data_IF_939967277676
#
_entry.id   IF_939967277676
#
_cell.length_a   1.000
_cell.length_b   1.000
_cell.length_c   1.000
_cell.angle_alpha   90.00
_cell.angle_beta   90.00
_cell.angle_gamma   90.00
#
_symmetry.space_group_name_H-M   'P 1'
#
loop_
_entity.id
_entity.type
_entity.pdbx_description
1 polymer ?
#
# COMPACT_ATOMS: atom_id res chain seq x y z
N UNK A 1 32.32 4.67 19.58
CA UNK A 1 30.92 4.58 20.47
C UNK A 1 30.35 6.01 20.37
N UNK A 2 29.08 6.16 19.44
CA UNK A 2 28.28 5.35 19.41
C UNK A 2 27.52 5.75 18.29
N UNK A 3 27.51 4.03 17.81
CA UNK A 3 26.56 3.87 16.37
C UNK A 3 24.65 4.37 16.87
N UNK A 4 24.62 5.18 15.71
CA UNK A 4 23.21 5.57 15.37
C UNK A 4 22.33 4.26 14.98
N UNK A 5 21.82 3.78 16.08
CA UNK A 5 20.50 2.28 16.03
C UNK A 5 19.37 3.51 15.07
N UNK A 6 19.52 3.01 13.68
CA UNK A 6 18.62 2.76 12.92
C UNK A 6 17.45 1.74 12.56
N UNK A 7 17.60 0.78 13.78
CA UNK A 7 16.42 -0.08 13.99
C UNK A 7 15.26 0.23 14.75
N UNK A 8 14.46 0.78 14.90
CA UNK A 8 13.76 2.04 15.87
C UNK A 8 12.29 0.08 16.08
N UNK A 9 12.88 -0.44 16.99
CA UNK A 9 12.23 -1.23 17.44
C UNK A 9 10.80 -0.98 18.24
N UNK A 10 9.71 -1.62 18.05
CA UNK A 10 8.54 -1.50 18.76
C UNK A 10 7.42 -0.28 18.36
N UNK A 11 6.74 -1.08 18.28
CA UNK A 11 5.54 -0.14 17.91
C UNK A 11 4.26 -1.04 16.94
N UNK A 12 3.94 -2.15 17.29
CA UNK A 12 2.27 -2.27 17.84
C UNK A 12 2.39 -4.49 18.17
N UNK A 13 2.35 -5.00 19.44
CA UNK A 13 1.63 -6.11 19.53
C UNK A 13 0.63 -6.22 18.86
N UNK A 14 0.17 -6.64 17.62
CA UNK A 14 -0.89 -7.26 16.84
C UNK A 14 -1.13 -8.29 16.74
N UNK A 15 -1.90 -9.35 17.11
CA UNK A 15 -2.21 -10.76 17.16
C UNK A 15 -2.14 -11.09 15.33
N UNK A 16 -1.27 -11.80 15.07
CA UNK A 16 -1.07 -12.31 13.78
C UNK A 16 -2.44 -12.70 13.01
N UNK A 17 -2.82 -11.93 11.62
CA UNK A 17 -3.90 -12.49 11.14
C UNK A 17 -4.13 -13.20 11.36
N UNK A 18 -5.49 -14.23 11.23
CA UNK A 18 -5.87 -15.60 11.49
C UNK A 18 -5.56 -16.61 10.05
N UNK A 19 -5.06 -15.70 8.88
CA UNK A 19 -4.61 -16.53 8.05
C UNK A 19 -3.12 -16.57 7.33
N UNK A 20 -2.19 -15.81 7.66
CA UNK A 20 -1.23 -15.74 7.89
C UNK A 20 -0.12 -16.30 8.87
N UNK A 21 0.39 -16.80 8.77
CA UNK A 21 1.32 -18.29 10.08
C UNK A 21 2.52 -17.33 10.30
N UNK A 22 3.47 -16.69 8.60
CA UNK A 22 4.79 -16.46 8.74
C UNK A 22 5.10 -14.84 8.94
N UNK A 23 4.08 -13.64 8.45
CA UNK A 23 4.03 -12.93 8.70
C UNK A 23 3.31 -11.57 9.78
N UNK A 24 3.66 -11.04 10.80
CA UNK A 24 2.37 -10.18 11.80
C UNK A 24 1.47 -9.33 11.24
N UNK A 25 1.79 -8.81 9.62
CA UNK A 25 1.16 -7.59 9.65
C UNK A 25 -0.54 -7.78 8.87
N UNK A 26 -0.78 -7.00 9.04
CA UNK A 26 -2.48 -7.06 8.22
C UNK A 26 -2.93 -7.68 7.14
N UNK A 27 -2.26 -7.68 6.06
CA UNK A 27 -2.40 -7.60 4.77
C UNK A 27 -1.32 -8.82 4.34
N UNK A 28 -0.28 -9.20 5.30
CA UNK A 28 0.47 -10.48 4.60
C UNK A 28 -0.30 -11.86 4.23
N UNK A 29 -1.04 -11.77 4.04
CA UNK A 29 -1.77 -13.31 3.38
C UNK A 29 -1.40 -13.59 2.15
N UNK A 30 -1.13 -12.71 1.01
CA UNK A 30 -1.05 -13.38 -0.04
C UNK A 30 0.49 -13.52 -0.48
N UNK A 31 1.66 -13.04 0.75
CA UNK A 31 2.91 -13.15 0.67
C UNK A 31 2.80 -14.91 1.46
N UNK A 32 2.09 -14.55 2.11
CA UNK A 32 2.16 -16.42 3.21
C UNK A 32 2.21 -17.13 1.93
N UNK A 33 0.67 -17.32 0.71
CA UNK A 33 0.40 -18.57 -0.29
C UNK A 33 1.23 -18.08 -0.91
N UNK A 34 1.86 -16.56 -1.30
CA UNK A 34 3.29 -17.07 -2.62
C UNK A 34 4.59 -18.02 -1.98
N UNK A 35 4.77 -17.68 -0.78
CA UNK A 35 5.91 -18.62 0.04
C UNK A 35 5.41 -20.13 -0.26
N UNK A 36 4.17 -20.39 0.12
CA UNK A 36 3.49 -21.32 0.60
C UNK A 36 3.44 -22.25 -1.04
N UNK A 37 3.52 -21.87 -1.72
CA UNK A 37 3.00 -22.10 -3.51
C UNK A 37 4.24 -22.69 -3.70
N UNK A 38 5.14 -21.73 -3.52
CA UNK A 38 7.31 -21.97 -3.61
C UNK A 38 7.37 -23.45 -3.29
N UNK A 39 7.27 -23.11 -2.03
CA UNK A 39 7.31 -24.52 -1.60
C UNK A 39 6.64 -25.81 -1.89
N UNK A 40 5.44 -25.78 -2.21
CA UNK A 40 4.95 -27.24 -2.54
C UNK A 40 5.28 -27.64 -4.25
N UNK A 41 5.62 -26.35 -5.36
CA UNK A 41 6.91 -26.66 -6.18
C UNK A 41 7.64 -27.13 -6.29
N UNK A 42 8.75 -26.44 -5.32
CA UNK A 42 9.90 -27.05 -5.12
C UNK A 42 9.67 -28.72 -4.78
N UNK A 43 9.00 -29.02 -4.18
CA UNK A 43 8.64 -30.49 -3.47
C UNK A 43 8.24 -31.65 -4.56
N UNK A 44 6.85 -30.42 -5.39
CA UNK A 44 6.20 -31.53 -6.28
C UNK A 44 6.55 -31.16 -7.65
N UNK A 45 6.97 -30.20 -8.07
CA UNK A 45 7.12 -30.02 -9.62
C UNK A 45 8.40 -28.87 -9.70
N UNK A 46 9.41 -29.40 -9.70
CA UNK A 46 10.69 -28.59 -9.31
C UNK A 46 10.90 -28.05 -10.44
N UNK A 47 10.83 -28.38 -11.84
CA UNK A 47 10.23 -27.95 -12.88
C UNK A 47 9.77 -27.07 -13.63
N UNK A 48 8.74 -26.66 -12.82
CA UNK A 48 8.06 -25.37 -12.70
C UNK A 48 8.15 -24.24 -11.83
N UNK A 49 9.14 -24.46 -11.14
CA UNK A 49 9.55 -23.19 -10.09
C UNK A 49 9.89 -22.13 -10.67
N UNK A 50 10.92 -22.25 -11.70
CA UNK A 50 11.57 -20.73 -12.42
C UNK A 50 10.66 -20.22 -13.29
N UNK A 51 9.73 -21.01 -13.47
CA UNK A 51 8.30 -20.38 -14.40
C UNK A 51 7.48 -19.63 -13.53
N UNK A 52 6.99 -20.18 -12.66
CA UNK A 52 6.04 -19.73 -11.86
C UNK A 52 6.98 -18.27 -10.40
N UNK A 53 8.15 -18.23 -10.35
CA UNK A 53 8.78 -16.93 -9.51
C UNK A 53 8.63 -16.22 -10.98
N UNK A 54 9.39 -16.58 -11.71
CA UNK A 54 9.42 -15.23 -13.32
C UNK A 54 7.87 -15.18 -13.47
N UNK A 55 7.17 -15.68 -13.71
CA UNK A 55 5.72 -15.29 -14.04
C UNK A 55 5.05 -13.49 -12.74
N UNK A 56 5.63 -14.16 -11.67
CA UNK A 56 5.24 -13.05 -10.51
C UNK A 56 6.39 -12.24 -10.31
N UNK A 57 7.46 -11.79 -10.84
CA UNK A 57 8.17 -10.59 -10.81
C UNK A 57 7.47 -9.42 -10.94
N UNK A 58 6.51 -9.63 -12.05
CA UNK A 58 5.62 -8.34 -12.32
C UNK A 58 5.29 -7.51 -11.46
N UNK A 59 4.62 -8.45 -10.33
CA UNK A 59 4.41 -7.58 -9.00
C UNK A 59 5.58 -7.29 -7.85
N UNK A 60 6.83 -7.46 -8.41
CA UNK A 60 7.98 -7.14 -7.89
C UNK A 60 8.41 -5.70 -7.86
N UNK A 61 8.52 -5.05 -6.57
CA UNK A 61 9.02 -3.49 -7.45
C UNK A 61 10.54 -3.19 -7.65
N UNK A 62 11.65 -2.31 -8.24
CA UNK A 62 12.61 -2.65 -8.28
C UNK A 62 13.58 -2.08 -7.53
N UNK A 63 14.66 -2.77 -7.68
CA UNK A 63 15.48 -2.74 -5.95
C UNK A 63 15.87 -1.08 -5.64
N UNK A 64 15.93 -0.34 -7.25
CA UNK A 64 16.57 0.42 -7.14
C UNK A 64 15.46 1.65 -6.71
N UNK A 65 14.19 1.41 -6.49
CA UNK A 65 12.83 2.70 -6.73
C UNK A 65 13.01 3.54 -5.56
N UNK A 66 12.99 4.58 -5.65
CA UNK A 66 13.08 5.30 -4.36
C UNK A 66 11.96 6.27 -4.61
N UNK A 67 11.05 6.03 -3.03
CA UNK A 67 9.93 7.30 -2.85
C UNK A 67 9.96 8.75 -3.66
N UNK A 68 9.29 8.83 -4.64
CA UNK A 68 8.78 10.18 -5.31
C UNK A 68 7.61 11.11 -4.87
N UNK A 69 8.65 12.53 -4.08
CA UNK A 69 7.12 13.19 -3.44
C UNK A 69 6.63 14.79 -4.67
N UNK A 70 5.96 15.00 -4.66
CA UNK A 70 5.15 15.62 -5.97
C UNK A 70 4.49 16.45 -4.65
N UNK A 71 4.95 18.23 -4.96
CA UNK A 71 4.29 19.07 -4.53
C UNK A 71 2.89 19.66 -4.67
N UNK A 72 2.86 19.19 -5.66
CA UNK A 72 1.11 20.03 -6.74
C UNK A 72 0.65 19.10 -8.04
N UNK A 73 0.25 18.48 -7.51
CA UNK A 73 -0.54 17.09 -8.59
C UNK A 73 -1.34 17.29 -9.13
N UNK A 74 -2.26 18.29 -8.43
CA UNK A 74 -3.62 19.43 -8.59
C UNK A 74 -3.80 20.52 -8.69
N UNK A 75 -3.97 21.27 -9.75
CA UNK A 75 -4.29 22.76 -9.48
C UNK A 75 -5.41 23.18 -8.39
N UNK A 76 -5.05 24.31 -8.10
CA UNK A 76 -5.79 25.27 -6.63
C UNK A 76 -7.87 24.64 -7.13
N UNK A 77 -7.87 24.82 -8.13
CA UNK A 77 -9.09 24.61 -8.99
C UNK A 77 -9.92 23.08 -8.39
N UNK A 78 -9.16 22.20 -8.71
CA UNK A 78 -8.92 20.68 -8.55
C UNK A 78 -8.95 20.26 -6.94
N UNK A 79 -7.87 20.72 -6.15
CA UNK A 79 -8.15 21.06 -5.00
C UNK A 79 -9.36 21.38 -4.01
N UNK A 80 -9.78 22.21 -4.74
CA UNK A 80 -11.29 23.03 -3.96
C UNK A 80 -11.88 21.80 -3.82
N UNK A 81 -12.34 21.54 -5.51
CA UNK A 81 -13.04 20.38 -5.91
C UNK A 81 -13.34 19.00 -5.05
N UNK A 82 -12.19 18.71 -4.82
CA UNK A 82 -11.71 17.20 -3.95
C UNK A 82 -12.38 17.41 -2.58
N UNK A 83 -12.40 19.03 -2.07
CA UNK A 83 -12.54 19.34 -0.91
C UNK A 83 -13.87 19.41 -1.02
N UNK A 84 -14.41 19.77 -2.00
CA UNK A 84 -16.26 20.32 -1.69
C UNK A 84 -16.66 18.58 -1.62
N UNK A 85 -15.85 17.82 -2.59
CA UNK A 85 -16.51 16.20 -2.94
C UNK A 85 -16.58 15.77 -1.13
N UNK A 86 -15.79 16.03 -0.66
CA UNK A 86 -15.41 15.25 0.63
C UNK A 86 -15.77 16.21 1.75
N UNK A 87 -16.69 17.49 1.63
CA UNK A 87 -17.81 18.26 2.24
C UNK A 87 -18.83 17.77 2.65
N UNK A 88 -19.18 16.85 1.03
CA UNK A 88 -20.54 16.51 0.64
C UNK A 88 -21.04 14.95 1.38
N UNK A 89 -19.83 14.24 1.49
CA UNK A 89 -20.00 13.09 1.94
C UNK A 89 -21.14 12.32 2.91
N UNK A 90 -22.23 11.57 2.71
CA UNK A 90 -22.77 11.67 3.46
C UNK A 90 -22.65 10.16 4.81
N UNK A 91 -23.13 10.20 5.96
CA UNK A 91 -22.95 8.87 6.92
C UNK A 91 -23.05 7.42 5.82
N UNK A 92 -24.26 7.32 5.05
CA UNK A 92 -24.28 6.28 4.04
C UNK A 92 -23.13 5.80 3.16
N UNK A 93 -22.27 6.84 2.52
CA UNK A 93 -21.48 6.36 2.17
C UNK A 93 -20.01 6.08 2.72
N UNK A 94 -19.68 6.24 4.18
CA UNK A 94 -18.58 5.79 4.79
C UNK A 94 -18.94 4.83 5.06
N UNK A 95 -17.62 3.58 5.02
CA UNK A 95 -17.75 2.11 5.30
C UNK A 95 -16.06 2.37 7.01
N UNK A 96 -17.71 1.76 7.56
CA UNK A 96 -17.24 1.07 8.99
C UNK A 96 -16.12 0.41 9.38
N UNK A 97 -15.37 -0.22 8.41
CA UNK A 97 -14.95 -1.97 8.97
C UNK A 97 -13.82 -1.80 9.42
N UNK A 98 -13.06 -0.42 8.82
CA UNK A 98 -11.71 -0.21 9.67
C UNK A 98 -11.64 0.82 10.77
N UNK A 99 -13.52 1.09 11.58
CA UNK A 99 -13.26 2.13 12.02
C UNK A 99 -12.44 1.82 13.31
N UNK A 100 -12.50 0.35 14.03
CA UNK A 100 -12.49 -0.33 14.91
C UNK A 100 -10.19 -0.39 14.91
N UNK A 101 -9.63 -0.97 13.49
CA UNK A 101 -8.20 -1.21 13.72
C UNK A 101 -7.49 -0.30 13.49
N UNK A 102 -7.94 0.87 12.16
CA UNK A 102 -7.07 2.09 11.84
C UNK A 102 -7.61 3.48 12.25
N UNK A 103 -9.33 3.28 13.06
CA UNK A 103 -9.83 4.33 13.57
C UNK A 103 -9.93 5.81 12.73
N UNK A 104 -10.10 5.09 11.08
CA UNK A 104 -10.45 5.69 9.96
C UNK A 104 -11.81 5.47 9.36
N UNK A 105 -12.50 6.25 8.69
CA UNK A 105 -13.44 5.90 7.93
C UNK A 105 -13.01 5.95 6.63
N UNK A 106 -13.73 4.91 5.39
CA UNK A 106 -13.27 4.55 4.05
C UNK A 106 -14.48 4.82 3.01
N UNK A 107 -14.33 5.77 1.76
CA UNK A 107 -14.69 5.72 0.61
C UNK A 107 -14.71 4.79 -0.53
N UNK A 108 -14.94 4.02 -0.63
CA UNK A 108 -13.85 3.54 -2.16
C UNK A 108 -14.97 3.90 -3.45
N UNK A 109 -14.10 4.08 -4.42
CA UNK A 109 -14.25 3.93 -5.72
C UNK A 109 -15.45 5.10 -6.09
N UNK A 110 -15.25 6.62 -5.65
CA UNK A 110 -16.02 7.67 -5.25
C UNK A 110 -16.14 8.29 -7.33
N UNK A 111 -16.98 8.54 -7.73
CA UNK A 111 -16.94 8.72 -9.09
C UNK A 111 -15.85 9.89 -9.44
N UNK A 112 -15.74 10.41 -8.32
CA UNK A 112 -15.38 11.70 -8.75
C UNK A 112 -13.59 11.74 -8.71
N UNK A 113 -13.59 10.60 -7.57
CA UNK A 113 -11.62 10.29 -7.37
C UNK A 113 -11.32 9.15 -8.17
N UNK A 114 -11.60 8.06 -8.68
CA UNK A 114 -11.97 7.43 -9.70
C UNK A 114 -12.00 7.88 -11.19
N UNK A 115 -12.15 9.31 -11.60
CA UNK A 115 -12.26 10.41 -12.89
C UNK A 115 -10.98 10.90 -12.52
N UNK A 116 -10.28 10.98 -11.39
CA UNK A 116 -9.48 11.97 -10.81
C UNK A 116 -8.28 10.55 -10.79
N UNK A 117 -8.34 9.60 -10.82
CA UNK A 117 -7.00 8.71 -10.71
C UNK A 117 -6.93 8.10 -12.33
N UNK A 118 -7.63 7.85 -13.30
CA UNK A 118 -7.40 7.91 -14.30
C UNK A 118 -6.25 9.23 -15.26
N UNK A 119 -6.56 10.70 -14.61
CA UNK A 119 -6.19 11.79 -14.93
C UNK A 119 -5.19 11.54 -14.63
N UNK A 120 -4.68 11.18 -14.14
CA UNK A 120 -3.36 10.84 -12.82
C UNK A 120 -2.28 9.56 -13.31
N UNK A 121 -2.82 8.82 -14.01
CA UNK A 121 -2.48 7.51 -14.56
C UNK A 121 -1.06 7.86 -15.40
N UNK A 122 -0.67 8.78 -16.63
CA UNK A 122 0.26 9.18 -16.78
C UNK A 122 1.44 9.69 -15.90
N UNK A 123 0.99 10.40 -14.77
CA UNK A 123 1.98 11.01 -14.26
C UNK A 123 2.72 9.66 -13.33
N UNK A 124 1.96 8.83 -12.88
CA UNK A 124 2.08 7.75 -12.23
C UNK A 124 3.20 6.95 -13.19
N UNK A 125 2.82 6.48 -14.53
CA UNK A 125 2.98 5.61 -15.05
C UNK A 125 4.73 6.32 -15.61
N UNK A 126 5.08 7.67 -15.88
CA UNK A 126 6.73 8.38 -15.38
C UNK A 126 6.96 8.05 -14.27
N UNK A 127 6.68 8.49 -12.97
CA UNK A 127 6.94 7.98 -12.02
C UNK A 127 7.70 6.46 -11.77
N UNK A 128 6.81 5.30 -12.12
CA UNK A 128 6.85 4.39 -11.73
C UNK A 128 8.57 3.79 -12.91
N UNK A 129 8.41 4.33 -14.08
CA UNK A 129 9.25 4.40 -15.03
C UNK A 129 8.49 3.25 -16.32
N UNK A 130 7.07 2.49 -15.44
CA UNK A 130 6.64 1.58 -16.74
C UNK A 130 5.08 2.21 -16.80
N UNK A 131 4.38 1.61 -18.10
CA UNK A 131 3.00 1.78 -18.10
C UNK A 131 1.78 0.82 -16.79
N UNK A 132 1.12 1.72 -16.10
CA UNK A 132 0.46 1.39 -15.09
C UNK A 132 -1.21 1.36 -15.46
N UNK A 133 -1.88 0.88 -14.94
CA UNK A 133 -3.67 0.69 -15.30
C UNK A 133 -3.79 0.81 -13.67
N UNK A 134 -4.88 1.92 -13.75
CA UNK A 134 -6.05 2.32 -12.35
C UNK A 134 -6.34 0.87 -11.66
N UNK A 135 -6.07 0.38 -10.77
CA UNK A 135 -6.09 -0.70 -10.33
C UNK A 135 -7.48 -0.47 -9.38
N UNK A 136 -7.34 0.26 -7.36
CA UNK A 136 -8.57 0.80 -7.16
C UNK A 136 -8.26 2.56 -6.45
N UNK A 137 -9.27 3.12 -6.03
CA UNK A 137 -9.15 4.46 -5.40
C UNK A 137 -9.93 4.12 -3.99
N UNK A 138 -9.29 4.75 -3.05
CA UNK A 138 -10.40 5.17 -1.84
C UNK A 138 -10.13 6.47 -1.74
N UNK A 139 -11.01 7.10 -0.25
CA UNK A 139 -10.91 8.10 -0.07
C UNK A 139 -10.31 7.79 1.73
N UNK A 140 -9.59 8.32 2.73
CA UNK A 140 -8.97 7.88 3.64
C UNK A 140 -9.21 9.33 5.02
N UNK A 141 -10.22 8.75 5.47
CA UNK A 141 -10.62 10.17 6.78
C UNK A 141 -10.35 9.23 7.79
N UNK A 142 -8.89 9.91 8.21
CA UNK A 142 -8.84 9.38 9.87
C UNK A 142 -9.15 10.38 11.26
N UNK A 143 -9.44 10.02 11.91
CA UNK A 143 -9.64 10.37 13.66
C UNK A 143 -8.38 11.19 13.89
N UNK A 144 -8.57 11.59 14.95
CA UNK A 144 -7.11 12.01 16.39
C UNK A 144 -6.82 11.27 16.17
N UNK A 145 -6.87 9.96 16.31
CA UNK A 145 -6.33 8.85 16.90
C UNK A 145 -6.00 7.80 15.82
N UNK A 146 -6.07 8.31 14.47
CA UNK A 146 -6.12 7.22 12.86
C UNK A 146 -4.66 6.99 13.37
N UNK A 147 -5.04 5.60 12.63
CA UNK A 147 -3.14 4.90 12.74
C UNK A 147 -3.18 4.01 11.64
N UNK A 148 -2.14 3.96 10.83
CA UNK A 148 -2.09 3.38 9.63
C UNK A 148 -0.78 2.12 9.99
N UNK A 149 -1.28 0.71 10.32
CA UNK A 149 -0.31 0.05 10.76
C UNK A 149 0.67 -0.67 9.61
N UNK A 150 1.34 -0.96 9.93
CA UNK A 150 2.08 -1.63 8.65
C UNK A 150 1.72 -2.84 7.80
N UNK A 151 1.46 -2.53 6.90
CA UNK A 151 0.65 -3.14 5.58
C UNK A 151 1.38 -3.46 4.39
N UNK A 152 1.50 -4.30 3.59
CA UNK A 152 1.95 -4.46 1.91
C UNK A 152 0.37 -4.63 1.62
N UNK A 153 0.83 -3.26 0.26
CA UNK A 153 -0.96 -2.97 -0.69
C UNK A 153 -0.94 -4.67 -1.34
N UNK A 154 -2.10 -4.54 -1.60
CA UNK A 154 -2.53 -5.88 -2.56
C UNK A 154 -1.34 -5.58 -3.91
N UNK A 155 -0.50 -7.10 -4.35
CA UNK A 155 0.25 -7.27 -5.46
C UNK A 155 -0.26 -6.80 -6.78
N UNK A 156 -1.94 -6.62 -7.11
CA UNK A 156 -1.92 -5.74 -8.31
C UNK A 156 -2.04 -4.30 -7.76
N UNK A 157 -1.44 -3.68 -6.92
CA UNK A 157 -1.49 -2.02 -6.63
C UNK A 157 0.34 -2.11 -6.35
N UNK A 158 1.29 -2.70 -7.20
CA UNK A 158 2.48 -2.38 -7.12
C UNK A 158 2.95 -0.96 -6.68
N UNK A 159 1.81 -0.17 -7.15
CA UNK A 159 2.33 1.42 -7.28
C UNK A 159 0.86 2.03 -6.94
N UNK A 160 1.55 2.35 -5.46
CA UNK A 160 0.34 3.97 -4.73
C UNK A 160 0.96 4.99 -4.78
N UNK A 161 -0.43 5.68 -4.99
CA UNK A 161 0.07 7.32 -4.56
C UNK A 161 -1.01 7.73 -3.68
N UNK A 162 -0.25 8.26 -2.35
CA UNK A 162 -1.11 9.01 -1.34
C UNK A 162 -0.48 9.96 -1.64
N UNK A 163 -2.39 10.72 -1.64
CA UNK A 163 -2.78 12.19 -1.60
C UNK A 163 -2.98 12.64 -0.20
N UNK A 164 -2.25 13.95 -0.06
CA UNK A 164 -3.24 13.77 1.33
C UNK A 164 -3.64 15.19 1.14
N UNK A 165 -5.55 15.54 1.16
CA UNK A 165 -6.32 16.39 1.20
C UNK A 165 -6.48 17.60 2.22
N UNK A 166 -6.64 17.38 3.06
CA UNK A 166 -6.45 18.59 4.37
C UNK A 166 -5.74 17.78 5.33
N UNK A 167 -5.00 18.12 5.98
CA UNK A 167 -4.11 18.01 7.45
C UNK A 167 -3.50 19.22 8.42
N UNK A 168 -4.20 18.93 9.62
CA UNK A 168 -3.60 19.79 10.82
C UNK A 168 -2.57 19.62 11.45
N UNK A 169 -1.77 18.60 10.91
CA UNK A 169 -0.38 18.22 11.13
C UNK A 169 0.56 17.30 9.82
N UNK A 170 1.34 17.86 9.52
CA UNK A 170 2.11 17.02 8.45
C UNK A 170 2.17 15.29 8.69
N UNK A 171 1.27 14.60 7.86
CA UNK A 171 1.15 12.72 8.74
C UNK A 171 2.62 12.60 8.37
N UNK A 172 3.03 12.01 8.85
CA UNK A 172 4.66 11.19 8.52
C UNK A 172 4.34 9.94 8.07
N UNK A 173 4.08 9.44 6.84
CA UNK A 173 4.57 8.36 6.00
C UNK A 173 5.48 7.62 5.88
N UNK A 174 6.00 6.74 6.60
CA UNK A 174 6.97 6.13 6.43
C UNK A 174 6.91 4.89 5.44
N UNK A 175 7.64 4.57 4.18
CA UNK A 175 7.96 3.69 3.54
C UNK A 175 9.40 2.46 3.71
N UNK A 176 8.98 1.56 3.98
CA UNK A 176 10.46 0.68 3.91
C UNK A 176 10.94 0.44 2.85
N UNK A 177 12.42 0.43 2.36
CA UNK A 177 13.40 -0.13 1.73
C UNK A 177 12.19 -0.94 0.60
N UNK A 178 12.59 -1.75 -0.82
CA UNK A 178 11.76 -2.83 -1.45
C UNK A 178 13.07 -3.50 -1.00
N UNK A 179 12.63 -4.55 -1.02
CA UNK A 179 12.31 -5.75 -0.16
C UNK A 179 13.14 -6.70 -1.20
N UNK A 180 13.68 -7.60 -1.43
CA UNK A 180 13.32 -8.64 -2.37
C UNK A 180 13.27 -9.62 -1.68
N UNK A 181 11.82 -10.48 -2.57
CA UNK A 181 11.05 -11.30 -1.98
C UNK A 181 12.36 -12.66 -1.05
N UNK A 182 13.30 -12.52 -1.58
CA UNK A 182 14.37 -13.69 -1.23
C UNK A 182 14.95 -13.48 -0.09
N UNK A 183 14.78 -12.07 0.23
CA UNK A 183 15.82 -11.54 1.46
C UNK A 183 14.80 -11.56 2.88
N UNK A 184 13.26 -11.88 2.42
CA UNK A 184 12.31 -12.10 3.07
C UNK A 184 12.16 -13.45 3.58
N UNK A 185 12.34 -14.52 2.28
CA UNK A 185 12.88 -16.11 2.89
C UNK A 185 14.13 -16.01 3.98
N UNK A 186 14.85 -15.17 3.66
CA UNK A 186 16.02 -15.43 4.72
C UNK A 186 16.07 -14.56 5.73
N UNK A 187 15.07 -14.18 6.59
CA UNK A 187 14.85 -13.68 7.83
C UNK A 187 14.38 -14.62 8.49
N UNK A 188 14.17 -16.33 8.23
CA UNK A 188 13.39 -17.29 8.54
C UNK A 188 13.64 -18.63 8.70
#
# INVERSE_FOLDING_TARGET
MSDIDLFGTAGQTGRRPNRSRTYPWYDSIWLDEYTKAKAILRNIKPGALAAFESALQVFQTRNDFQVKVFERVFDDKTIDEIRRVVRSLKPSDLEMHEAKSFKRFVVHDNPFFTELQKQITPLVSAAAGEPVEASYNFLSLYSATGVCPVHLDSPQSKWTLDFCIDQSVAWPIYFSRPLAWSDIEAQH
#
